data_IF_044422250646
#
_entry.id   IF_044422250646
#
_cell.length_a   1.000
_cell.length_b   1.000
_cell.length_c   1.000
_cell.angle_alpha   90.00
_cell.angle_beta   90.00
_cell.angle_gamma   90.00
#
_symmetry.space_group_name_H-M   'P 1'
#
loop_
_entity.id
_entity.type
_entity.pdbx_description
1 polymer ?
#
# COMPACT_ATOMS: atom_id res chain seq x y z
N UNK A 1 5.04 20.14 5.49
CA UNK A 1 3.88 18.57 6.10
C UNK A 1 4.24 17.83 5.09
N UNK A 2 4.97 16.29 5.40
CA UNK A 2 4.62 14.96 4.29
C UNK A 2 3.05 14.65 4.53
N UNK A 3 2.61 14.41 3.72
CA UNK A 3 0.98 14.26 3.08
C UNK A 3 0.76 12.34 3.75
N UNK A 4 0.38 12.11 4.22
CA UNK A 4 0.11 10.81 4.93
C UNK A 4 -0.33 9.79 3.46
N UNK A 5 0.00 8.79 3.32
CA UNK A 5 -0.35 7.70 2.28
C UNK A 5 -0.60 6.18 2.50
N UNK A 6 -0.79 5.88 2.06
CA UNK A 6 -1.51 4.45 2.06
C UNK A 6 -1.05 3.80 0.46
N UNK A 7 -0.63 1.76 0.73
CA UNK A 7 -0.52 1.41 -0.25
C UNK A 7 -1.53 0.32 -0.18
N UNK A 8 -2.81 -0.21 -1.16
CA UNK A 8 -3.28 -1.32 -1.11
C UNK A 8 -2.51 -2.46 -2.18
N UNK A 9 -2.37 -3.23 -2.01
CA UNK A 9 -1.90 -3.97 -2.67
C UNK A 9 -0.54 -4.36 -2.67
N UNK A 10 0.93 -4.43 -1.83
CA UNK A 10 2.07 -4.34 -1.66
C UNK A 10 2.99 -5.14 -2.35
N UNK A 11 2.65 -6.72 -2.55
CA UNK A 11 3.31 -7.54 -3.46
C UNK A 11 3.21 -7.28 -4.91
N UNK A 12 3.91 -8.18 -5.40
CA UNK A 12 3.54 -7.78 -7.01
C UNK A 12 4.27 -6.81 -7.63
N UNK A 13 3.18 -5.58 -8.47
CA UNK A 13 3.71 -4.77 -8.85
C UNK A 13 3.45 -3.35 -7.78
N UNK A 14 2.75 -3.93 -6.74
CA UNK A 14 2.55 -3.07 -6.19
C UNK A 14 4.17 -2.78 -4.90
N UNK A 15 5.15 -3.60 -4.94
CA UNK A 15 7.08 -3.76 -4.79
C UNK A 15 6.66 -2.03 -5.56
N UNK A 16 7.22 -2.06 -6.34
CA UNK A 16 7.63 -0.92 -7.31
C UNK A 16 7.41 0.33 -6.62
N UNK A 17 5.98 0.18 -6.38
CA UNK A 17 5.36 1.21 -5.83
C UNK A 17 6.18 2.20 -4.40
N UNK A 18 6.38 0.85 -3.23
CA UNK A 18 7.33 0.98 -1.99
C UNK A 18 8.63 1.79 -2.47
N UNK A 19 8.76 1.80 -3.29
CA UNK A 19 10.32 2.22 -3.72
C UNK A 19 10.26 3.18 -4.35
N UNK A 20 8.75 3.49 -4.90
CA UNK A 20 8.71 5.09 -5.15
C UNK A 20 8.24 6.17 -4.40
N UNK A 21 7.67 5.29 -3.32
CA UNK A 21 6.46 6.18 -1.82
C UNK A 21 8.12 6.69 -0.66
N UNK A 22 9.13 5.51 -1.33
CA UNK A 22 10.29 5.63 -0.46
C UNK A 22 11.03 6.66 -0.78
N UNK A 23 11.62 7.14 -2.03
CA UNK A 23 11.88 8.69 -2.42
C UNK A 23 11.23 9.59 -2.50
N UNK A 24 10.13 9.31 -2.54
CA UNK A 24 9.04 10.35 -2.12
C UNK A 24 9.23 10.99 -0.82
N UNK A 25 9.41 9.47 0.43
CA UNK A 25 9.21 10.33 1.70
C UNK A 25 10.78 10.86 2.05
N UNK A 26 11.70 10.35 1.46
CA UNK A 26 13.34 10.64 1.64
C UNK A 26 13.46 12.07 1.08
N UNK A 27 12.49 12.77 0.32
CA UNK A 27 12.51 14.29 -0.14
C UNK A 27 11.21 14.93 1.07
N UNK A 28 10.67 14.69 2.00
CA UNK A 28 9.29 15.12 2.76
C UNK A 28 8.05 15.27 1.75
N UNK A 29 7.88 14.63 0.82
CA UNK A 29 6.68 15.10 0.17
C UNK A 29 5.40 14.09 1.00
N UNK A 30 5.85 12.92 1.37
CA UNK A 30 4.56 11.72 1.77
C UNK A 30 5.66 11.23 2.72
N UNK A 31 4.76 10.56 3.82
CA UNK A 31 4.84 9.27 4.43
C UNK A 31 4.01 7.96 4.19
N UNK A 32 4.59 7.07 4.63
CA UNK A 32 3.98 5.76 3.81
C UNK A 32 3.40 5.65 5.64
N UNK A 33 1.57 5.76 5.69
CA UNK A 33 1.22 5.98 6.71
C UNK A 33 0.22 4.20 7.02
N UNK A 34 0.23 3.71 6.12
CA UNK A 34 -0.20 2.17 6.20
C UNK A 34 -0.23 1.45 4.89
N UNK A 35 -0.26 -0.24 4.82
CA UNK A 35 -0.15 -1.22 4.25
C UNK A 35 -1.59 -1.45 4.01
N UNK A 36 -2.53 -1.95 3.07
CA UNK A 36 -3.45 -2.60 2.94
C UNK A 36 -3.25 -4.12 1.85
N UNK A 37 -2.91 -5.21 2.85
CA UNK A 37 -2.80 -6.53 2.47
C UNK A 37 -3.79 -7.84 3.28
N UNK A 38 -3.92 -8.78 2.55
CA UNK A 38 -5.04 -9.29 3.06
C UNK A 38 -4.26 -10.63 3.82
N UNK A 39 -2.81 -10.74 3.75
CA UNK A 39 -2.09 -11.28 4.81
C UNK A 39 -0.59 -9.99 5.25
N UNK A 40 -0.94 -9.46 6.59
CA UNK A 40 0.29 -8.59 6.62
C UNK A 40 1.82 -8.83 5.91
N UNK A 41 2.37 -7.83 5.34
CA UNK A 41 3.80 -8.07 4.67
C UNK A 41 4.36 -8.33 6.43
N UNK A 42 5.41 -9.57 6.10
CA UNK A 42 6.98 -9.62 6.56
C UNK A 42 7.64 -8.36 7.10
N UNK A 43 8.42 -8.03 7.84
CA UNK A 43 9.41 -6.97 8.30
C UNK A 43 10.20 -6.59 6.96
N UNK A 44 11.22 -7.97 6.11
CA UNK A 44 11.79 -7.60 5.27
C UNK A 44 11.35 -7.25 3.81
N UNK A 45 10.00 -7.73 3.77
CA UNK A 45 9.18 -7.21 2.65
C UNK A 45 8.75 -5.74 2.67
N UNK A 46 8.94 -4.77 3.85
CA UNK A 46 9.35 -3.37 3.76
C UNK A 46 10.48 -2.83 3.76
N UNK A 47 10.93 -1.60 2.98
CA UNK A 47 11.67 -1.01 1.82
C UNK A 47 12.86 -0.33 3.54
N UNK A 48 13.64 -0.18 3.69
CA UNK A 48 14.45 0.49 4.69
C UNK A 48 14.13 1.91 4.61
N UNK A 49 13.93 2.30 5.70
CA UNK A 49 13.57 4.31 5.58
C UNK A 49 12.23 4.03 5.32
N UNK A 50 10.95 3.03 5.57
CA UNK A 50 9.85 3.40 5.59
C UNK A 50 8.91 3.27 6.88
N UNK A 51 9.81 3.03 7.94
CA UNK A 51 9.64 2.74 8.71
C UNK A 51 8.78 1.60 8.76
N UNK A 52 7.80 1.71 10.33
CA UNK A 52 6.77 0.26 10.21
C UNK A 52 4.98 1.08 10.12
N UNK A 53 4.83 0.88 8.92
CA UNK A 53 3.55 1.39 8.57
C UNK A 53 2.69 0.61 9.12
N UNK A 54 1.39 1.09 9.59
CA UNK A 54 0.21 0.16 9.83
C UNK A 54 -0.27 -0.45 9.19
N UNK A 55 -0.75 -1.83 9.21
CA UNK A 55 -1.06 -2.95 8.47
C UNK A 55 -2.25 -3.48 8.48
N UNK A 56 -3.40 -3.11 7.41
CA UNK A 56 -4.86 -4.05 7.73
C UNK A 56 -5.50 -4.68 6.29
N UNK A 57 -5.79 -5.64 6.64
CA UNK A 57 -6.73 -6.55 5.48
C UNK A 57 -8.23 -5.29 5.06
N UNK A 58 -8.06 -4.36 5.93
CA UNK A 58 -9.59 -3.84 5.53
C UNK A 58 -8.86 -2.34 5.19
N UNK A 59 -9.17 -2.14 3.95
CA UNK A 59 -9.03 -0.54 3.56
C UNK A 59 -9.33 0.62 4.14
N UNK A 60 -10.65 0.87 4.42
CA UNK A 60 -11.27 1.82 5.03
C UNK A 60 -11.27 1.62 6.65
N UNK A 61 -10.69 0.86 7.55
CA UNK A 61 -10.13 1.39 8.40
C UNK A 61 -9.07 1.28 8.69
N UNK A 62 -8.43 1.28 8.02
CA UNK A 62 -6.87 1.83 7.58
C UNK A 62 -6.76 2.95 7.01
N UNK A 63 -7.49 3.70 6.29
CA UNK A 63 -7.86 4.77 5.93
C UNK A 63 -8.43 5.82 7.54
N UNK A 64 -9.04 5.30 8.04
CA UNK A 64 -9.47 5.84 9.33
C UNK A 64 -8.16 5.85 10.41
N UNK A 65 -7.79 4.67 10.53
CA UNK A 65 -6.78 4.60 11.76
C UNK A 65 -5.61 5.70 11.84
N UNK A 66 -5.25 5.55 10.41
CA UNK A 66 -3.74 6.11 9.16
C UNK A 66 -4.12 7.79 9.13
N UNK A 67 -5.54 8.20 8.97
CA UNK A 67 -5.75 9.83 8.78
C UNK A 67 -5.00 9.80 7.42
N UNK A 68 -5.14 9.07 6.31
CA UNK A 68 -4.18 8.87 4.94
C UNK A 68 -5.35 9.71 3.89
N UNK A 69 -4.41 10.62 3.23
CA UNK A 69 -5.07 12.06 2.33
C UNK A 69 -5.10 11.56 1.36
N UNK A 70 -4.27 10.55 0.95
CA UNK A 70 -3.83 9.69 -0.34
C UNK A 70 -3.90 8.37 -0.50
N UNK A 71 -4.25 7.83 -1.39
CA UNK A 71 -4.00 5.90 -1.22
C UNK A 71 -3.50 5.29 -3.05
N UNK A 72 -2.68 4.93 -2.87
CA UNK A 72 -2.01 4.14 -4.27
C UNK A 72 -2.80 2.84 -3.76
N UNK A 73 -3.67 2.35 -5.28
CA UNK A 73 -4.48 1.43 -5.11
C UNK A 73 -3.54 0.38 -6.63
N UNK A 74 -2.97 -0.40 -5.99
CA UNK A 74 -2.34 -1.70 -6.75
C UNK A 74 -2.87 -2.72 -6.38
N UNK A 75 -4.45 -2.94 -6.50
CA UNK A 75 -5.10 -4.47 -6.07
C UNK A 75 -5.06 -5.26 -7.72
N UNK A 76 -5.39 -6.53 -7.75
CA UNK A 76 -5.66 -6.73 -8.92
C UNK A 76 -7.05 -6.54 -9.14
N UNK A 77 -7.42 -5.93 -10.32
CA UNK A 77 -8.70 -6.06 -11.17
C UNK A 77 -9.11 -7.08 -11.44
N UNK A 78 -10.50 -7.33 -10.47
CA UNK A 78 -11.38 -8.07 -11.11
C UNK A 78 -11.72 -8.12 -12.82
N UNK A 79 -11.23 -9.41 -13.40
CA UNK A 79 -11.69 -9.08 -14.79
C UNK A 79 -13.07 -9.93 -14.43
N UNK A 80 -14.18 -9.57 -15.45
CA UNK A 80 -15.78 -9.89 -15.30
C UNK A 80 -15.03 -11.42 -15.53
N UNK A 81 -16.14 -12.40 -14.72
CA UNK A 81 -15.74 -14.05 -15.07
C UNK A 81 -16.40 -14.11 -16.49
N UNK A 82 -15.68 -14.60 -17.45
CA UNK A 82 -16.17 -15.30 -18.91
C UNK A 82 -15.95 -16.54 -18.32
N UNK A 83 -17.17 -17.55 -18.70
CA UNK A 83 -17.10 -19.21 -18.01
C UNK A 83 -16.34 -19.51 -19.30
N UNK A 84 -15.30 -20.23 -19.20
CA UNK A 84 -15.01 -20.81 -20.14
C UNK A 84 -15.53 -22.18 -21.04
N UNK A 85 -16.18 -21.58 -21.68
CA UNK A 85 -16.63 -22.88 -22.49
C UNK A 85 -15.76 -24.10 -22.84
N UNK A 86 -15.88 -25.47 -22.08
CA UNK A 86 -15.22 -26.64 -22.14
C UNK A 86 -16.45 -27.21 -21.50
#
# INVERSE_FOLDING_TARGET
>A
MSLPLVLAGARGHGRWHLDNIRRLQQRGLVRLAGICELTPLAPHEIPDGLGAPEQSADFGALLDATGARIAVVCTPIPTPWVPSSR
#
